data_IF_286665723233
#
_entry.id   IF_286665723233
#
_cell.length_a   1.000
_cell.length_b   1.000
_cell.length_c   1.000
_cell.angle_alpha   90.00
_cell.angle_beta   90.00
_cell.angle_gamma   90.00
#
_symmetry.space_group_name_H-M   'P 1'
#
loop_
_entity.id
_entity.type
_entity.pdbx_description
1 polymer ?
#
# COMPACT_ATOMS: atom_id res chain seq x y z
N UNK A 1 94.82 -3.35 32.35
CA UNK A 1 93.29 -2.87 31.64
C UNK A 1 92.25 -2.94 32.60
N UNK A 2 91.81 -2.13 33.18
CA UNK A 2 91.26 -1.75 33.93
C UNK A 2 89.58 -1.71 33.98
N UNK A 3 89.20 -2.41 34.18
CA UNK A 3 87.40 -2.66 34.55
C UNK A 3 86.93 -1.99 35.72
N UNK A 4 85.72 -0.93 35.34
CA UNK A 4 85.25 -0.05 36.54
C UNK A 4 83.81 -0.90 36.33
N UNK A 5 83.33 -1.53 37.26
CA UNK A 5 82.39 -2.20 37.44
C UNK A 5 81.04 -1.38 38.09
N UNK A 6 80.22 -0.50 37.65
CA UNK A 6 79.49 0.46 38.59
C UNK A 6 78.29 -0.39 39.00
N UNK A 7 78.11 -0.59 40.22
CA UNK A 7 76.34 -1.23 40.77
C UNK A 7 75.36 -0.41 41.44
N UNK A 8 74.64 -0.52 40.82
CA UNK A 8 73.33 0.32 40.58
C UNK A 8 71.61 -0.28 41.62
N UNK A 9 71.59 0.34 42.26
CA UNK A 9 70.68 0.29 43.75
C UNK A 9 69.45 -0.43 42.60
N UNK A 10 69.21 -2.20 43.31
CA UNK A 10 67.67 -2.93 42.51
C UNK A 10 66.77 -1.92 43.30
N UNK A 11 66.01 -1.11 43.51
CA UNK A 11 65.51 -0.14 44.13
C UNK A 11 65.13 0.96 43.19
N UNK A 12 66.47 2.01 42.29
CA UNK A 12 66.48 2.76 41.60
C UNK A 12 65.66 1.96 39.86
N UNK A 13 66.20 0.59 40.13
CA UNK A 13 65.61 0.14 38.43
C UNK A 13 64.05 -0.13 38.78
N UNK A 14 63.52 -0.46 40.03
CA UNK A 14 62.43 -0.82 39.61
C UNK A 14 60.87 0.48 39.57
N UNK A 15 61.66 1.26 40.46
CA UNK A 15 61.21 3.00 40.31
C UNK A 15 61.02 3.36 38.94
N UNK A 16 62.22 3.17 38.58
CA UNK A 16 62.41 4.05 36.75
C UNK A 16 61.26 2.75 36.08
N UNK A 17 61.47 1.36 35.96
CA UNK A 17 60.48 0.39 35.51
C UNK A 17 58.96 0.92 35.87
N UNK A 18 58.54 1.23 36.81
CA UNK A 18 57.28 1.57 36.98
C UNK A 18 57.21 2.83 36.87
N UNK A 19 57.62 4.14 36.70
CA UNK A 19 57.63 5.40 36.36
C UNK A 19 57.10 5.32 34.62
N UNK A 20 58.01 4.36 33.88
CA UNK A 20 57.98 4.48 32.09
C UNK A 20 56.84 3.48 31.83
N UNK A 21 56.03 2.17 32.75
CA UNK A 21 55.30 1.74 33.06
C UNK A 21 53.96 2.38 32.83
N UNK A 22 53.88 3.21 34.11
CA UNK A 22 52.66 4.77 34.52
C UNK A 22 52.85 5.43 33.29
N UNK A 23 53.87 5.79 33.10
CA UNK A 23 53.87 6.99 31.94
C UNK A 23 53.28 6.57 30.95
N UNK A 24 53.35 5.27 30.08
CA UNK A 24 52.64 4.74 28.95
C UNK A 24 51.78 4.32 29.13
N UNK A 25 51.31 3.79 30.27
CA UNK A 25 49.30 3.25 30.92
C UNK A 25 48.84 4.22 30.89
N UNK A 26 48.77 5.31 31.65
CA UNK A 26 47.81 6.16 32.03
C UNK A 26 47.44 7.11 30.96
N UNK A 27 47.67 7.54 29.80
CA UNK A 27 47.22 8.25 28.63
C UNK A 27 45.90 6.66 28.13
N UNK A 28 46.38 5.67 28.37
CA UNK A 28 45.37 4.35 27.56
C UNK A 28 44.45 4.66 28.58
N UNK A 29 44.44 4.30 29.86
CA UNK A 29 43.40 4.42 30.71
C UNK A 29 42.81 5.21 30.99
N UNK A 30 43.08 6.71 30.18
CA UNK A 30 42.45 7.66 30.73
C UNK A 30 41.60 7.64 28.76
N UNK A 31 42.23 7.66 27.80
CA UNK A 31 41.86 7.77 26.44
C UNK A 31 40.64 6.59 26.16
N UNK A 32 40.40 5.44 26.49
CA UNK A 32 39.92 4.25 25.92
C UNK A 32 38.85 4.59 26.44
N UNK A 33 38.40 4.89 27.87
CA UNK A 33 36.85 5.01 28.76
C UNK A 33 36.50 6.71 28.13
N UNK A 34 37.27 7.44 27.85
CA UNK A 34 36.81 8.81 27.11
C UNK A 34 36.53 8.31 25.80
N UNK A 35 37.10 7.36 24.94
CA UNK A 35 36.32 7.16 23.79
C UNK A 35 35.01 6.53 23.54
N UNK A 36 34.79 5.65 24.90
CA UNK A 36 34.14 4.44 24.84
C UNK A 36 32.30 5.35 24.86
N UNK A 37 32.57 6.49 25.82
CA UNK A 37 31.85 7.48 25.95
C UNK A 37 31.02 8.11 25.04
N UNK A 38 32.29 8.64 24.27
CA UNK A 38 32.26 9.38 23.05
C UNK A 38 31.21 8.84 21.94
N UNK A 39 31.56 7.20 21.48
CA UNK A 39 30.78 6.44 21.21
C UNK A 39 29.10 6.27 21.63
N UNK A 40 29.58 5.64 22.83
CA UNK A 40 28.25 5.74 23.67
C UNK A 40 27.44 6.52 23.29
N UNK A 41 27.72 7.96 23.09
CA UNK A 41 26.69 9.33 22.97
C UNK A 41 26.48 9.72 21.48
N UNK A 42 27.35 9.08 20.76
CA UNK A 42 26.98 9.14 19.10
C UNK A 42 26.13 8.37 18.79
N UNK A 43 26.66 7.15 19.06
CA UNK A 43 25.41 5.74 18.52
C UNK A 43 24.17 6.19 19.16
N UNK A 44 23.74 6.12 20.14
CA UNK A 44 22.44 6.41 20.89
C UNK A 44 22.29 7.76 20.11
N UNK A 45 22.83 8.88 19.84
CA UNK A 45 22.06 10.09 19.19
C UNK A 45 21.78 9.56 17.84
N UNK A 46 22.52 9.00 17.08
CA UNK A 46 22.03 7.96 15.60
C UNK A 46 20.75 7.75 15.47
N UNK A 47 21.02 6.84 16.41
CA UNK A 47 19.65 5.58 16.72
C UNK A 47 18.34 6.03 17.00
N UNK A 48 18.70 6.98 18.07
CA UNK A 48 17.49 7.94 18.57
C UNK A 48 16.22 8.10 17.12
N UNK A 49 16.30 8.85 15.84
CA UNK A 49 15.12 8.78 15.22
C UNK A 49 15.01 7.76 14.38
N UNK A 50 15.66 6.20 14.49
CA UNK A 50 15.33 5.23 14.09
C UNK A 50 13.91 4.65 15.38
N UNK A 51 14.29 4.86 16.74
CA UNK A 51 13.76 4.28 17.56
C UNK A 51 11.98 5.50 17.49
N UNK A 52 12.51 6.61 17.26
CA UNK A 52 11.60 7.19 16.71
C UNK A 52 10.12 6.84 15.88
N UNK A 53 10.88 6.09 14.56
CA UNK A 53 10.58 6.07 13.74
C UNK A 53 9.59 4.69 13.78
N UNK A 54 10.68 3.54 14.37
CA UNK A 54 9.81 2.38 15.29
C UNK A 54 8.43 2.43 15.87
N UNK A 55 8.48 4.01 16.81
CA UNK A 55 7.65 3.96 17.55
C UNK A 55 5.94 4.31 16.78
N UNK A 56 6.67 5.22 15.69
CA UNK A 56 5.59 6.01 14.94
C UNK A 56 5.18 5.14 13.62
N UNK A 57 5.69 4.14 13.45
CA UNK A 57 5.10 2.95 12.88
C UNK A 57 4.02 2.08 13.87
N UNK A 58 4.58 1.34 14.82
CA UNK A 58 3.41 1.03 16.03
C UNK A 58 2.37 1.78 16.33
N UNK A 59 2.39 3.00 16.37
CA UNK A 59 1.37 3.93 16.66
C UNK A 59 0.28 4.18 15.67
N UNK A 60 0.76 3.90 14.35
CA UNK A 60 0.03 4.23 13.22
C UNK A 60 -1.22 3.81 12.67
N UNK A 61 -2.25 4.37 12.58
CA UNK A 61 -3.27 4.53 12.05
C UNK A 61 -3.37 3.73 10.59
N UNK A 62 -3.74 2.31 10.58
CA UNK A 62 -4.42 1.99 9.00
C UNK A 62 -5.03 2.54 8.16
N UNK A 63 -5.62 3.91 8.77
CA UNK A 63 -6.00 5.14 7.87
C UNK A 63 -5.02 5.86 7.65
N UNK A 64 -4.16 6.15 8.38
CA UNK A 64 -3.61 7.93 8.39
C UNK A 64 -2.78 7.85 6.97
N UNK A 65 -3.24 9.13 6.47
CA UNK A 65 -2.77 9.79 5.30
C UNK A 65 -1.48 10.31 5.22
N UNK A 66 -1.06 10.52 6.48
CA UNK A 66 0.19 10.91 6.70
C UNK A 66 1.79 10.57 6.23
N UNK A 67 2.41 10.88 5.48
CA UNK A 67 4.13 9.95 5.33
C UNK A 67 4.40 9.92 7.13
N UNK A 68 5.80 9.06 6.68
CA UNK A 68 6.60 8.89 7.82
C UNK A 68 7.68 9.80 7.52
N UNK A 69 7.98 10.57 8.63
CA UNK A 69 9.33 11.85 8.50
C UNK A 69 10.50 10.98 8.80
N UNK A 70 10.81 11.73 7.31
CA UNK A 70 12.20 11.34 7.68
C UNK A 70 13.64 12.48 7.68
N UNK A 71 12.78 13.07 8.34
CA UNK A 71 14.00 14.32 8.91
C UNK A 71 14.87 14.12 10.22
N UNK A 72 16.19 13.97 9.83
CA UNK A 72 17.11 13.68 11.00
C UNK A 72 17.17 11.95 10.94
N UNK A 73 16.98 11.45 9.86
CA UNK A 73 16.92 9.71 9.54
C UNK A 73 18.40 9.91 8.75
N UNK A 74 19.01 8.69 9.04
CA UNK A 74 20.81 9.11 8.35
C UNK A 74 20.49 8.55 6.89
N UNK A 75 21.49 8.42 6.09
CA UNK A 75 21.30 8.38 4.35
C UNK A 75 21.29 7.01 4.39
N UNK A 76 21.43 6.15 4.99
CA UNK A 76 21.45 4.36 4.68
C UNK A 76 19.94 4.32 4.66
N UNK A 77 19.43 5.01 6.12
CA UNK A 77 17.54 5.03 6.34
C UNK A 77 16.75 5.42 5.42
N UNK A 78 17.06 6.51 4.37
CA UNK A 78 15.85 7.47 3.57
C UNK A 78 15.38 6.36 2.72
N UNK A 79 16.23 5.79 1.89
CA UNK A 79 15.66 4.72 0.85
C UNK A 79 14.38 3.61 1.10
N UNK A 80 14.88 3.36 2.30
CA UNK A 80 13.54 2.19 2.86
C UNK A 80 12.36 3.35 3.65
N UNK A 81 12.88 4.27 4.22
CA UNK A 81 11.47 5.24 4.83
C UNK A 81 10.87 6.25 3.41
N UNK A 82 11.66 5.92 2.23
CA UNK A 82 10.88 6.44 1.16
C UNK A 82 9.54 5.44 0.41
N UNK A 83 10.39 4.09 0.19
CA UNK A 83 9.88 2.44 0.16
C UNK A 83 8.55 2.32 0.58
N UNK A 84 8.79 2.71 1.84
CA UNK A 84 7.90 2.58 3.25
C UNK A 84 6.27 4.07 2.77
N UNK A 85 6.76 5.09 2.55
CA UNK A 85 5.81 6.04 2.49
C UNK A 85 5.08 6.09 0.67
N UNK A 86 5.28 5.32 -0.16
CA UNK A 86 5.21 4.48 -1.26
C UNK A 86 4.39 3.46 -1.33
N UNK A 87 5.30 2.41 -0.30
CA UNK A 87 3.80 1.05 -0.17
C UNK A 87 2.48 1.67 1.02
N UNK A 88 2.81 2.41 1.52
CA UNK A 88 1.48 3.42 2.47
C UNK A 88 0.41 3.97 1.32
N UNK A 89 1.11 4.62 0.32
CA UNK A 89 0.28 5.74 -0.80
C UNK A 89 -0.35 4.48 -1.69
N UNK A 90 0.66 3.63 -2.00
CA UNK A 90 -0.21 2.42 -2.64
C UNK A 90 -1.68 1.66 -2.11
N UNK A 91 -0.69 1.19 -1.19
CA UNK A 91 -2.26 0.69 -0.21
C UNK A 91 -3.00 1.49 0.11
N UNK A 92 -3.40 2.72 0.67
CA UNK A 92 -4.36 3.57 0.88
C UNK A 92 -5.31 4.04 -0.26
N UNK A 93 -4.58 4.38 -1.59
CA UNK A 93 -5.18 4.40 -2.88
C UNK A 93 -6.19 3.03 -3.11
N UNK A 94 -5.48 2.08 -2.90
CA UNK A 94 -6.14 0.85 -3.17
C UNK A 94 -7.73 0.83 -1.94
N UNK A 95 -7.40 0.53 -0.94
CA UNK A 95 -8.40 0.83 -0.23
C UNK A 95 -9.61 1.67 -0.48
N UNK A 96 -9.26 3.11 -0.19
CA UNK A 96 -10.50 3.99 -0.95
C UNK A 96 -11.36 3.75 -2.03
N UNK A 97 -10.63 2.77 -3.31
CA UNK A 97 -11.06 2.55 -4.30
C UNK A 97 -12.37 1.26 -4.12
N UNK A 98 -11.51 0.23 -2.87
CA UNK A 98 -12.57 -0.58 -2.57
C UNK A 98 -13.66 -0.68 -1.93
N UNK A 99 -13.25 0.72 -0.89
CA UNK A 99 -14.40 1.33 -0.40
C UNK A 99 -15.86 1.86 -1.14
N UNK A 100 -14.97 2.92 -2.04
CA UNK A 100 -15.62 3.57 -3.35
C UNK A 100 -16.56 2.54 -3.84
N UNK A 101 -15.76 1.28 -4.09
CA UNK A 101 -16.59 0.61 -5.44
C UNK A 101 -17.49 -0.40 -4.35
N UNK A 102 -17.29 -0.73 -3.21
CA UNK A 102 -18.02 -1.41 -2.49
C UNK A 102 -19.47 -0.68 -2.38
N UNK A 103 -19.47 0.46 -2.07
CA UNK A 103 -20.34 1.28 -1.90
C UNK A 103 -21.35 2.05 -2.61
N UNK A 104 -20.43 2.25 -3.87
CA UNK A 104 -21.11 2.06 -5.59
C UNK A 104 -22.01 0.94 -5.98
N UNK A 105 -21.55 -0.33 -5.91
CA UNK A 105 -22.21 -1.62 -5.73
C UNK A 105 -23.24 -1.56 -4.80
N UNK A 106 -22.96 -1.35 -3.53
CA UNK A 106 -24.56 -1.60 -2.20
C UNK A 106 -25.74 -0.70 -2.97
N UNK A 107 -25.12 0.68 -3.58
CA UNK A 107 -26.34 1.68 -4.20
C UNK A 107 -26.92 1.30 -5.04
N UNK A 108 -26.05 0.48 -6.39
CA UNK A 108 -26.79 0.21 -7.88
C UNK A 108 -27.43 -0.93 -7.48
N UNK A 109 -27.29 -1.64 -6.53
CA UNK A 109 -27.72 -2.94 -6.38
C UNK A 109 -28.94 -2.67 -5.49
N UNK A 110 -29.39 -2.36 -4.93
CA UNK A 110 -30.57 -1.52 -4.24
C UNK A 110 -31.71 -1.02 -4.75
N UNK A 111 -31.24 -0.36 -6.23
CA UNK A 111 -32.20 -0.25 -7.13
C UNK A 111 -32.97 -1.07 -8.23
N UNK A 112 -32.72 -1.94 -8.26
CA UNK A 112 -32.86 -2.97 -9.47
C UNK A 112 -33.95 -4.11 -7.91
N UNK A 113 -33.41 -4.28 -6.52
CA UNK A 113 -33.55 -4.94 -5.61
C UNK A 113 -35.18 -4.73 -5.36
N UNK A 114 -35.25 -3.17 -5.56
CA UNK A 114 -36.83 -2.60 -4.44
C UNK A 114 -37.15 -2.62 -6.00
N UNK A 115 -37.24 -2.44 -7.13
CA UNK A 115 -38.03 -2.45 -8.21
C UNK A 115 -38.57 -4.43 -8.27
N UNK A 116 -37.69 -4.79 -8.09
CA UNK A 116 -38.24 -6.29 -7.89
C UNK A 116 -38.89 -6.87 -6.99
N UNK A 117 -39.03 -6.36 -5.88
CA UNK A 117 -39.89 -6.40 -4.62
C UNK A 117 -40.92 -5.62 -5.03
N UNK A 118 -41.03 -4.41 -5.86
CA UNK A 118 -42.37 -4.22 -5.69
C UNK A 118 -43.02 -4.56 -7.06
N UNK A 119 -42.61 -5.33 -7.86
CA UNK A 119 -42.86 -6.78 -9.17
C UNK A 119 -43.57 -7.57 -8.36
N UNK A 120 -43.01 -8.23 -7.69
CA UNK A 120 -43.30 -9.34 -6.64
C UNK A 120 -44.75 -8.76 -6.15
N UNK A 121 -44.75 -7.80 -5.36
CA UNK A 121 -46.05 -7.49 -4.93
C UNK A 121 -47.47 -7.78 -5.32
N UNK A 122 -46.83 -6.81 -6.50
CA UNK A 122 -47.73 -6.50 -7.90
C UNK A 122 -48.41 -7.99 -8.37
N UNK A 123 -47.31 -9.06 -8.55
CA UNK A 123 -47.88 -10.21 -8.91
C UNK A 123 -48.62 -11.02 -8.16
N UNK A 124 -48.49 -10.82 -6.48
CA UNK A 124 -48.76 -11.31 -5.37
C UNK A 124 -50.69 -10.91 -5.33
N UNK A 125 -50.63 -9.45 -5.90
CA UNK A 125 -51.92 -8.61 -5.63
C UNK A 125 -52.96 -9.22 -6.91
N UNK A 126 -52.11 -9.50 -7.96
CA UNK A 126 -52.85 -9.80 -9.27
C UNK A 126 -53.79 -11.24 -9.48
N UNK A 127 -53.79 -11.82 -7.58
CA UNK A 127 -54.15 -13.47 -8.25
C UNK A 127 -55.36 -13.48 -8.57
N UNK A 128 -56.35 -12.38 -8.64
CA UNK A 128 -57.75 -12.42 -9.69
C UNK A 128 -57.98 -11.87 -11.14
N UNK A 129 -56.43 -12.05 -11.64
CA UNK A 129 -56.51 -11.72 -12.65
C UNK A 129 -55.20 -12.51 -13.54
N UNK A 130 -55.73 -13.48 -14.15
CA UNK A 130 -54.61 -13.94 -14.59
C UNK A 130 -53.48 -13.89 -15.88
N UNK A 131 -54.37 -12.53 -16.69
CA UNK A 131 -53.45 -11.85 -17.28
C UNK A 131 -52.38 -10.85 -16.91
N UNK A 132 -53.03 -10.22 -15.72
CA UNK A 132 -52.47 -9.20 -15.18
C UNK A 132 -50.98 -10.10 -14.06
N UNK A 133 -51.25 -10.95 -13.94
CA UNK A 133 -50.72 -12.64 -12.95
C UNK A 133 -49.19 -12.79 -14.31
N UNK A 134 -49.52 -12.59 -14.99
CA UNK A 134 -48.94 -13.10 -16.69
C UNK A 134 -47.86 -11.71 -16.69
N UNK A 135 -48.41 -10.78 -16.99
CA UNK A 135 -47.79 -9.80 -17.21
C UNK A 135 -46.45 -9.20 -15.84
N UNK A 136 -47.01 -9.10 -15.00
CA UNK A 136 -46.07 -9.10 -13.60
C UNK A 136 -45.00 -10.39 -13.26
N UNK A 137 -45.61 -11.53 -14.12
CA UNK A 137 -44.28 -12.45 -14.02
C UNK A 137 -43.29 -12.01 -15.08
N UNK A 138 -43.72 -11.70 -16.42
CA UNK A 138 -42.91 -11.17 -17.36
C UNK A 138 -41.96 -10.27 -16.97
N UNK A 139 -42.33 -8.88 -16.36
CA UNK A 139 -41.84 -7.76 -15.79
C UNK A 139 -40.51 -8.38 -14.75
N UNK A 140 -42.00 -9.55 -13.89
CA UNK A 140 -39.77 -9.66 -13.02
C UNK A 140 -39.06 -10.43 -13.97
N UNK A 141 -39.02 -11.75 -14.53
CA UNK A 141 -38.23 -12.15 -15.11
C UNK A 141 -37.04 -11.15 -15.59
N UNK A 142 -37.68 -9.83 -16.75
CA UNK A 142 -37.06 -8.87 -17.03
C UNK A 142 -36.11 -7.92 -15.94
N UNK A 143 -36.68 -7.93 -14.69
CA UNK A 143 -36.33 -7.52 -13.51
C UNK A 143 -34.62 -8.27 -13.16
N UNK A 144 -35.26 -9.41 -13.22
CA UNK A 144 -33.93 -10.52 -12.38
C UNK A 144 -32.82 -10.26 -14.01
N UNK A 145 -33.01 -10.17 -15.22
CA UNK A 145 -32.41 -10.33 -15.97
C UNK A 145 -31.33 -9.24 -16.10
N UNK A 146 -32.19 -8.08 -15.95
CA UNK A 146 -31.46 -6.64 -15.31
C UNK A 146 -30.21 -6.42 -14.36
N UNK A 147 -30.83 -7.27 -13.32
CA UNK A 147 -30.20 -7.28 -11.75
C UNK A 147 -28.95 -8.05 -12.43
N UNK A 148 -28.95 -9.27 -12.80
CA UNK A 148 -27.88 -10.19 -13.46
C UNK A 148 -26.50 -9.41 -14.31
N UNK A 149 -27.19 -8.71 -15.41
CA UNK A 149 -26.69 -8.00 -16.24
C UNK A 149 -25.32 -6.98 -15.23
N UNK A 150 -26.09 -6.60 -14.25
CA UNK A 150 -25.56 -5.09 -13.44
C UNK A 150 -24.70 -6.22 -12.38
N UNK A 151 -24.37 -7.46 -11.81
CA UNK A 151 -23.85 -7.75 -11.36
C UNK A 151 -22.51 -8.51 -11.93
N UNK A 152 -22.72 -8.89 -13.28
CA UNK A 152 -21.90 -9.33 -14.52
C UNK A 152 -20.62 -7.93 -14.76
N UNK A 153 -21.28 -6.96 -14.81
CA UNK A 153 -20.61 -5.22 -15.21
C UNK A 153 -19.94 -5.07 -13.73
N UNK A 154 -20.35 -5.18 -12.77
CA UNK A 154 -20.03 -4.84 -11.49
C UNK A 154 -18.72 -6.28 -11.30
N UNK A 155 -18.66 -6.84 -11.48
CA UNK A 155 -17.82 -8.11 -11.47
C UNK A 155 -16.28 -7.64 -12.68
N UNK A 156 -16.88 -7.61 -13.81
CA UNK A 156 -16.23 -7.05 -14.94
C UNK A 156 -15.61 -6.06 -14.41
N UNK A 157 -15.81 -4.96 -13.96
CA UNK A 157 -15.07 -3.63 -13.52
C UNK A 157 -14.35 -3.60 -12.79
N UNK A 158 -14.47 -5.25 -11.37
CA UNK A 158 -13.79 -5.23 -10.30
C UNK A 158 -12.43 -5.89 -10.49
N UNK A 159 -12.45 -6.84 -11.44
CA UNK A 159 -11.41 -7.41 -12.67
C UNK A 159 -10.54 -6.51 -13.15
N UNK A 160 -10.86 -5.36 -13.89
CA UNK A 160 -10.58 -4.43 -14.74
C UNK A 160 -9.59 -3.24 -13.69
N UNK A 161 -10.15 -3.02 -12.17
CA UNK A 161 -9.52 -2.41 -11.28
C UNK A 161 -8.33 -2.90 -10.75
N UNK A 162 -8.09 -4.38 -10.79
CA UNK A 162 -7.07 -5.22 -10.83
C UNK A 162 -5.85 -5.11 -11.51
N UNK A 163 -5.89 -4.83 -12.32
CA UNK A 163 -4.99 -4.36 -13.92
C UNK A 163 -4.29 -3.10 -14.00
N UNK A 164 -3.98 -3.06 -12.86
CA UNK A 164 -2.77 -1.93 -12.59
C UNK A 164 -1.59 -1.26 -13.43
N UNK A 165 -1.21 -2.81 -13.50
CA UNK A 165 0.19 -3.34 -14.41
C UNK A 165 -0.72 -4.49 -15.56
N UNK A 166 -0.57 -3.30 -16.71
CA UNK A 166 -1.08 -4.58 -17.65
C UNK A 166 0.33 -4.44 -18.43
N UNK A 167 0.55 -5.86 -18.46
CA UNK A 167 1.86 -6.95 -18.72
C UNK A 167 2.15 -6.66 -20.21
N UNK A 168 0.32 -6.76 -21.14
CA UNK A 168 0.07 -7.22 -22.59
C UNK A 168 -0.44 -6.12 -23.06
N UNK A 169 0.28 -4.86 -23.26
CA UNK A 169 -0.62 -3.85 -24.05
C UNK A 169 0.14 -3.83 -25.51
N UNK A 170 -0.93 -3.92 -26.39
CA UNK A 170 -0.23 -4.24 -27.99
C UNK A 170 -1.24 -2.60 -28.35
N UNK A 171 -0.74 -2.60 -29.16
CA UNK A 171 -0.74 -1.19 -30.79
C UNK A 171 -1.82 -1.70 -31.22
N UNK A 172 -3.34 -1.56 -31.44
CA UNK A 172 -4.70 -1.87 -31.69
C UNK A 172 -4.73 -0.64 -32.80
N UNK A 173 -4.63 -1.16 -34.17
CA UNK A 173 -5.81 0.00 -35.01
C UNK A 173 -7.03 -0.06 -34.89
N UNK A 174 -7.23 1.86 -34.73
CA UNK A 174 -8.65 1.51 -34.17
C UNK A 174 -10.25 1.72 -35.07
N UNK A 175 -9.36 1.64 -36.10
CA UNK A 175 -10.08 1.95 -37.60
C UNK A 175 -11.00 0.64 -37.59
N UNK A 176 -10.43 -0.80 -37.20
CA UNK A 176 -10.73 -1.97 -37.39
C UNK A 176 -12.06 -2.32 -35.95
N UNK A 177 -11.32 -1.86 -35.26
CA UNK A 177 -12.05 -1.83 -33.72
C UNK A 177 -13.17 -1.47 -33.74
N UNK A 178 -13.34 0.02 -34.30
CA UNK A 178 -14.52 1.07 -34.61
C UNK A 178 -15.79 0.12 -35.64
N UNK A 179 -15.15 -0.75 -36.50
CA UNK A 179 -16.00 -1.09 -37.45
C UNK A 179 -16.78 -2.53 -37.02
N UNK A 180 -16.00 -3.20 -36.27
CA UNK A 180 -16.03 -4.07 -35.72
C UNK A 180 -17.46 -3.97 -34.48
N UNK A 181 -16.99 -2.74 -33.77
CA UNK A 181 -18.12 -2.32 -32.77
C UNK A 181 -19.58 -1.99 -33.30
N UNK A 182 -19.51 -1.08 -34.57
CA UNK A 182 -20.59 -0.62 -35.42
C UNK A 182 -20.84 -1.91 -36.24
N UNK A 183 -20.33 -3.33 -36.11
CA UNK A 183 -21.15 -4.02 -36.60
C UNK A 183 -21.92 -4.97 -35.45
N UNK A 184 -21.33 -4.88 -34.46
CA UNK A 184 -21.79 -5.17 -33.34
C UNK A 184 -22.96 -4.94 -33.01
N UNK A 185 -23.24 -4.05 -33.05
CA UNK A 185 -24.44 -3.12 -32.96
C UNK A 185 -25.21 -2.69 -33.81
N UNK A 186 -25.24 -3.14 -34.94
CA UNK A 186 -25.95 -2.68 -36.22
C UNK A 186 -27.22 -3.16 -36.09
N UNK A 187 -27.44 -3.85 -36.26
CA UNK A 187 -29.11 -4.85 -35.92
C UNK A 187 -29.98 -4.80 -34.61
N UNK A 188 -29.25 -4.43 -33.36
CA UNK A 188 -30.17 -3.42 -32.36
C UNK A 188 -30.23 -2.10 -32.59
N UNK A 189 -29.71 -1.54 -33.64
CA UNK A 189 -29.69 0.18 -33.94
C UNK A 189 -30.52 0.23 -34.84
N UNK A 190 -31.18 -0.78 -35.57
CA UNK A 190 -31.82 -1.19 -36.61
C UNK A 190 -33.33 -1.26 -36.37
N UNK A 191 -33.42 -2.03 -35.53
CA UNK A 191 -34.77 -2.61 -34.54
C UNK A 191 -35.21 -1.25 -34.14
N UNK A 192 -34.06 -0.81 -33.66
CA UNK A 192 -33.93 0.84 -32.79
C UNK A 192 -34.41 1.83 -33.67
N UNK A 193 -34.80 1.77 -34.69
CA UNK A 193 -34.70 2.73 -35.90
C UNK A 193 -33.59 3.99 -36.02
N UNK A 194 -32.49 3.79 -35.08
CA UNK A 194 -31.51 4.48 -35.11
C UNK A 194 -30.56 4.14 -36.25
N UNK A 195 -29.67 5.22 -36.98
CA UNK A 195 -28.65 5.66 -37.62
C UNK A 195 -27.32 5.33 -37.03
N UNK A 196 -26.73 4.05 -36.93
CA UNK A 196 -25.64 4.07 -36.89
C UNK A 196 -24.41 4.07 -37.68
N UNK A 197 -23.49 5.28 -38.04
CA UNK A 197 -22.20 5.46 -38.92
C UNK A 197 -20.88 5.68 -38.38
N UNK A 198 -19.76 5.45 -38.73
CA UNK A 198 -18.60 5.53 -38.51
C UNK A 198 -18.18 6.67 -39.12
#
# INVERSE_FOLDING_TARGET
KYRIVVGQEWEYREDMALAIVAGQLIPWLVALPIMLIIMMVLLGRELAPLNKLALALRMRDPDSEKPLNATGVPSEVRPLVESLNQLFARTHAMMVRERRFTSDAAHELRSPLTALKVQTEVAQLSDDDPQARKKALLQLHSGIDRATRLVDQLLTLSRLDSLDNLQDVAEIPLEDLLQSSVMDIYHTAQQAKIDVRL
#
